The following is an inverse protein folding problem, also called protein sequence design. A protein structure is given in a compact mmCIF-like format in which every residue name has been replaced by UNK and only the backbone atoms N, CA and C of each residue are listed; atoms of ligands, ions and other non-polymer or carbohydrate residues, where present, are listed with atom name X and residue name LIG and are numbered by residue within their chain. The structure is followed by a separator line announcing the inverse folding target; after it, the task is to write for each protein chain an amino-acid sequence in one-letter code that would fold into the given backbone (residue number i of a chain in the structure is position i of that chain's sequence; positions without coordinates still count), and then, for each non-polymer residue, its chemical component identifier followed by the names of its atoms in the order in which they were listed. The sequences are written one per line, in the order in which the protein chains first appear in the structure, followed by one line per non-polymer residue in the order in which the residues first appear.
data_IF_186684081186
#
_entry.id   IF_186684081186
#
_cell.length_a   1.000
_cell.length_b   1.000
_cell.length_c   1.000
_cell.angle_alpha   90.00
_cell.angle_beta   90.00
_cell.angle_gamma   90.00
#
_symmetry.space_group_name_H-M   'P 1'
#
loop_
_entity.id
_entity.type
_entity.pdbx_description
1 polymer ?
#
# COMPACT_ATOMS: atom_id res chain seq x y z
N UNK A 1 7.10 11.30 18.94
CA UNK A 1 6.87 10.98 20.64
C UNK A 1 5.48 11.39 20.66
N UNK A 2 4.53 11.35 21.48
CA UNK A 2 3.14 12.18 22.03
C UNK A 2 3.19 13.69 21.59
N UNK A 3 4.23 14.49 21.47
CA UNK A 3 4.57 15.69 20.84
C UNK A 3 4.37 16.12 19.37
N UNK A 4 4.86 14.91 18.92
CA UNK A 4 4.51 14.53 17.23
C UNK A 4 6.04 15.12 16.41
N UNK A 5 7.09 14.42 17.33
CA UNK A 5 8.57 14.87 17.22
C UNK A 5 9.17 13.78 16.74
N UNK A 6 9.66 13.39 15.50
CA UNK A 6 10.20 12.47 14.41
C UNK A 6 11.51 11.92 15.37
N UNK A 7 11.19 10.59 15.64
CA UNK A 7 12.77 9.69 16.09
C UNK A 7 14.06 9.99 15.06
N UNK A 8 14.85 9.41 15.37
CA UNK A 8 16.23 8.63 14.65
C UNK A 8 16.04 7.55 13.22
N UNK A 9 16.21 8.39 12.65
CA UNK A 9 15.64 7.61 10.96
C UNK A 9 16.35 5.71 11.29
N UNK A 10 15.76 4.89 10.95
CA UNK A 10 16.11 3.45 10.95
C UNK A 10 15.81 2.87 9.61
N UNK A 11 16.25 1.47 9.45
CA UNK A 11 15.70 0.80 8.56
C UNK A 11 14.61 -0.16 8.70
N UNK A 12 13.54 0.14 8.36
CA UNK A 12 12.40 -0.65 8.66
C UNK A 12 12.20 -1.68 7.55
N UNK A 13 12.67 -1.84 6.66
CA UNK A 13 12.78 -3.37 5.34
C UNK A 13 13.27 -2.77 4.31
N UNK A 14 14.54 -3.81 3.98
CA UNK A 14 15.21 -3.76 2.49
C UNK A 14 14.18 -4.59 1.66
N UNK A 15 13.96 -4.87 0.28
CA UNK A 15 13.80 -5.28 -0.34
C UNK A 15 14.80 -5.69 -1.49
N UNK A 16 14.67 -6.95 -2.18
CA UNK A 16 15.65 -7.16 -3.09
C UNK A 16 14.84 -7.22 -4.24
N UNK A 17 15.65 -7.33 -6.04
CA UNK A 17 15.30 -7.12 -6.57
C UNK A 17 14.44 -8.32 -7.19
N UNK A 18 13.24 -7.62 -7.95
CA UNK A 18 11.99 -8.10 -8.10
C UNK A 18 10.83 -8.54 -7.54
N UNK A 19 11.11 -7.95 -6.05
CA UNK A 19 10.21 -8.18 -4.59
C UNK A 19 9.11 -6.37 -4.81
N UNK A 20 9.39 -5.94 -6.27
CA UNK A 20 8.75 -4.52 -6.03
C UNK A 20 9.39 -3.43 -5.20
N UNK A 21 8.65 -2.03 -5.30
CA UNK A 21 9.25 -0.74 -4.87
C UNK A 21 8.79 -0.15 -3.71
N UNK A 22 8.82 -0.20 -2.94
CA UNK A 22 7.32 0.40 -1.67
C UNK A 22 7.00 1.75 -2.39
N UNK A 23 5.79 1.74 -2.21
CA UNK A 23 5.34 3.36 -3.02
C UNK A 23 3.84 3.43 -1.83
N UNK A 24 2.51 3.58 -1.91
CA UNK A 24 2.20 4.35 -1.15
C UNK A 24 1.98 3.67 0.13
N UNK A 25 1.43 3.91 1.37
CA UNK A 25 0.85 3.50 1.60
C UNK A 25 -0.13 3.81 3.06
N UNK A 26 -0.37 3.05 4.17
CA UNK A 26 -1.28 2.76 5.03
C UNK A 26 -1.13 2.30 6.53
N UNK A 27 -1.52 2.69 8.09
CA UNK A 27 -1.22 1.91 8.72
C UNK A 27 -2.42 1.46 9.28
N UNK A 28 -2.54 0.09 9.88
CA UNK A 28 -3.67 -0.30 10.11
C UNK A 28 -3.91 -0.24 11.85
N UNK A 29 -5.23 -0.61 12.36
CA UNK A 29 -4.99 -0.56 13.89
C UNK A 29 -4.16 -1.10 14.92
N UNK A 30 -3.41 -2.37 14.11
CA UNK A 30 -2.98 -2.86 15.17
C UNK A 30 -1.37 -2.10 14.84
N UNK A 31 -1.31 -1.25 14.15
CA UNK A 31 0.23 -0.61 14.13
C UNK A 31 1.14 -1.32 12.97
N UNK A 32 0.26 -2.28 12.15
CA UNK A 32 1.10 -2.93 10.60
C UNK A 32 0.99 -1.57 9.49
N UNK A 33 2.28 -1.90 8.57
CA UNK A 33 2.18 -0.84 7.68
C UNK A 33 1.67 -1.85 6.60
N UNK A 34 0.92 -0.74 5.48
CA UNK A 34 0.60 -1.66 4.77
C UNK A 34 1.23 -0.93 3.10
N UNK A 35 1.80 -1.50 2.37
CA UNK A 35 2.39 -1.09 1.05
C UNK A 35 1.64 -1.56 -0.10
N UNK A 36 1.48 -0.63 -1.10
CA UNK A 36 1.82 -0.75 -2.24
C UNK A 36 3.05 -1.20 -2.74
N UNK A 37 3.47 -2.30 -3.28
CA UNK A 37 4.86 -2.71 -3.94
C UNK A 37 4.59 -2.18 -5.64
N UNK A 38 5.25 -1.06 -6.30
CA UNK A 38 5.25 -0.70 -7.34
C UNK A 38 6.30 -2.01 -8.29
N UNK A 39 5.74 -2.20 -8.83
CA UNK A 39 6.12 -3.46 -10.13
C UNK A 39 6.50 -4.61 -9.35
N UNK A 40 6.01 -4.61 -8.24
CA UNK A 40 5.70 -5.91 -7.60
C UNK A 40 4.21 -6.88 -7.44
N UNK A 41 3.42 -6.46 -8.31
CA UNK A 41 2.60 -6.95 -8.22
C UNK A 41 1.12 -6.73 -7.11
N UNK A 42 1.69 -6.27 -5.93
CA UNK A 42 0.85 -7.12 -4.50
C UNK A 42 0.70 -5.75 -3.70
N UNK A 43 -0.32 -6.00 -3.08
CA UNK A 43 0.06 -5.31 -1.13
C UNK A 43 0.97 -6.18 -0.84
N UNK A 44 1.71 -5.22 0.24
CA UNK A 44 2.06 -6.40 1.49
C UNK A 44 1.70 -5.91 2.73
N UNK A 45 1.13 -6.04 3.67
CA UNK A 45 0.90 -6.18 5.26
C UNK A 45 2.48 -6.51 6.05
N UNK A 46 3.09 -5.14 6.43
CA UNK A 46 4.36 -5.75 7.65
C UNK A 46 4.23 -4.98 8.73
N UNK A 47 4.69 -6.18 9.86
CA UNK A 47 4.68 -5.35 11.38
C UNK A 47 5.38 -4.41 11.49
N UNK A 48 5.13 -3.81 12.64
CA UNK A 48 5.80 -2.76 13.37
C UNK A 48 7.49 -3.03 13.21
N UNK A 49 8.03 -4.28 12.85
CA UNK A 49 9.52 -4.65 13.22
C UNK A 49 9.77 -4.38 11.63
N UNK A 50 9.06 -4.66 10.77
CA UNK A 50 9.17 -4.54 9.36
C UNK A 50 9.20 -5.67 8.86
N UNK A 51 8.50 -7.01 9.59
CA UNK A 51 8.40 -8.14 9.35
C UNK A 51 7.02 -8.86 8.15
N UNK A 52 7.19 -9.34 7.41
CA UNK A 52 5.97 -9.62 6.36
C UNK A 52 5.42 -10.61 6.82
N UNK A 53 3.78 -10.03 7.22
CA UNK A 53 2.62 -10.61 7.43
C UNK A 53 1.74 -11.41 6.57
N UNK A 54 1.20 -10.34 5.61
CA UNK A 54 0.52 -10.31 4.61
C UNK A 54 0.69 -10.39 3.37
N UNK A 55 0.42 -10.58 2.34
CA UNK A 55 1.13 -10.43 0.66
C UNK A 55 -0.80 -10.86 0.04
N UNK A 56 -1.17 -9.66 -0.79
CA UNK A 56 -2.52 -9.72 -1.75
C UNK A 56 -2.28 -9.74 -3.41
N UNK A 57 -1.76 -10.63 -3.91
CA UNK A 57 -1.06 -10.33 -5.29
C UNK A 57 -2.54 -9.81 -6.31
N UNK A 58 -2.17 -9.07 -7.34
CA UNK A 58 -3.44 -8.30 -8.07
C UNK A 58 -2.80 -8.86 -9.08
N UNK A 59 -3.69 -8.29 -10.47
CA UNK A 59 -3.94 -8.62 -11.95
C UNK A 59 -3.11 -7.54 -12.42
N UNK A 60 -2.34 -6.56 -11.81
CA UNK A 60 -1.66 -5.41 -12.27
C UNK A 60 -0.42 -5.68 -11.72
N UNK A 61 0.93 -4.57 -12.68
CA UNK A 61 2.10 -4.94 -12.24
C UNK A 61 2.42 -3.47 -11.44
N UNK A 62 2.12 -2.51 -11.54
CA UNK A 62 2.21 -1.18 -10.56
C UNK A 62 0.95 -1.20 -9.96
N UNK A 63 0.52 -1.45 -8.52
CA UNK A 63 -0.28 -0.61 -7.84
C UNK A 63 0.70 0.36 -7.43
N UNK A 64 0.04 1.98 -6.44
CA UNK A 64 1.11 3.27 -6.03
C UNK A 64 0.20 3.11 -4.92
N UNK A 65 -0.74 3.70 -4.32
CA UNK A 65 -1.38 3.33 -3.24
C UNK A 65 -2.64 2.64 -2.54
N UNK A 66 -2.18 2.45 -1.45
CA UNK A 66 -3.59 1.68 -0.34
C UNK A 66 -4.08 2.69 0.80
N UNK A 67 -5.26 2.76 0.49
CA UNK A 67 -6.02 3.42 1.51
C UNK A 67 -7.37 2.72 2.20
N UNK A 68 -7.62 2.51 3.35
CA UNK A 68 -8.92 2.04 4.21
C UNK A 68 -9.82 2.94 4.07
N UNK A 69 -11.12 2.42 4.02
CA UNK A 69 -12.67 3.19 4.12
C UNK A 69 -13.37 2.18 3.91
N UNK A 70 -14.74 2.51 3.69
CA UNK A 70 -15.59 1.46 4.21
C UNK A 70 -16.06 2.20 5.52
N UNK A 71 -17.92 1.56 5.66
CA UNK A 71 -18.16 2.14 7.41
C UNK A 71 -17.25 1.28 8.53
N UNK A 72 -16.83 0.17 8.54
CA UNK A 72 -16.13 -0.41 9.40
C UNK A 72 -14.22 -0.20 9.35
N UNK A 73 -14.28 0.43 8.41
CA UNK A 73 -12.11 0.60 7.99
C UNK A 73 -11.68 -0.59 7.50
N UNK A 74 -12.68 -1.52 6.66
CA UNK A 74 -12.05 -3.10 6.34
C UNK A 74 -12.04 -3.41 5.29
N UNK A 75 -12.24 -2.31 4.35
CA UNK A 75 -11.57 -2.09 3.01
C UNK A 75 -10.67 -1.33 2.22
N UNK A 76 -9.39 -2.00 1.59
CA UNK A 76 -8.97 -1.46 1.34
C UNK A 76 -9.42 -0.85 -0.20
N UNK A 77 -8.64 0.28 -0.83
CA UNK A 77 -8.65 1.19 -1.77
C UNK A 77 -7.47 0.81 -2.68
N UNK A 78 -7.15 0.79 -3.47
CA UNK A 78 -5.90 0.33 -4.15
C UNK A 78 -5.92 1.04 -5.04
N UNK A 79 -5.13 2.97 -5.72
CA UNK A 79 -4.72 2.99 -7.04
C UNK A 79 -3.47 2.45 -7.63
N UNK A 80 -3.78 2.54 -9.10
CA UNK A 80 -2.53 1.39 -9.67
C UNK A 80 -2.18 2.18 -10.78
N UNK A 81 -1.49 2.16 -11.57
CA UNK A 81 -0.75 3.03 -13.00
C UNK A 81 -0.51 2.26 -14.00
N UNK A 82 -0.56 2.58 -15.11
CA UNK A 82 -0.42 2.46 -16.81
C UNK A 82 0.67 2.75 -17.07
N UNK A 83 1.46 3.90 -16.44
CA UNK A 83 2.55 4.51 -16.71
C UNK A 83 3.69 3.97 -16.83
N UNK A 84 4.48 4.12 -18.37
CA UNK A 84 6.03 3.81 -18.30
C UNK A 84 5.23 2.53 -19.02
N UNK A 85 3.73 1.66 -19.22
CA UNK A 85 3.65 0.76 -20.08
C UNK A 85 3.61 0.88 -21.42
N UNK A 86 4.32 -0.01 -22.71
CA UNK A 86 4.18 0.25 -24.06
C UNK A 86 2.59 -0.19 -24.22
N UNK A 87 2.14 -0.57 -25.53
CA UNK A 87 0.61 -0.59 -25.97
C UNK A 87 0.73 -2.40 -26.05
N UNK A 88 1.55 -3.02 -26.35
CA UNK A 88 1.47 -4.56 -25.89
C UNK A 88 1.02 -4.81 -24.37
N UNK A 89 1.72 -4.29 -23.48
CA UNK A 89 1.78 -4.57 -21.64
C UNK A 89 0.09 -4.26 -21.18
N UNK A 90 0.06 -2.68 -22.21
CA UNK A 90 -1.34 -2.01 -22.12
C UNK A 90 -2.95 -3.69 -21.85
N UNK A 91 -2.10 -3.85 -23.87
CA UNK A 91 -3.60 -4.75 -24.07
C UNK A 91 -3.20 -6.36 -23.26
N UNK A 92 -2.12 -6.56 -22.99
CA UNK A 92 -1.90 -7.67 -21.62
C UNK A 92 -2.71 -7.90 -20.54
N UNK A 93 -2.83 -6.42 -20.06
CA UNK A 93 -2.83 -6.04 -18.32
C UNK A 93 -4.34 -4.82 -18.27
N UNK A 94 -4.88 -5.19 -19.07
CA UNK A 94 -5.81 -3.85 -19.50
C UNK A 94 -6.70 -3.34 -18.52
N UNK A 95 -6.35 -3.76 -17.17
CA UNK A 95 -6.54 -2.91 -16.10
C UNK A 95 -5.96 -2.18 -15.09
N UNK A 96 -4.82 -2.36 -16.00
CA UNK A 96 -3.67 -1.24 -15.25
C UNK A 96 -3.91 -0.01 -15.51
N UNK A 97 -3.97 0.73 -14.37
CA UNK A 97 -4.23 1.94 -14.02
C UNK A 97 -5.91 2.51 -13.48
N UNK A 98 -6.81 1.32 -13.25
CA UNK A 98 -7.63 1.10 -12.45
C UNK A 98 -7.60 1.02 -11.27
N UNK A 99 -8.93 1.29 -10.28
CA UNK A 99 -8.91 1.20 -8.69
C UNK A 99 -9.62 0.03 -8.15
N UNK A 100 -9.13 -0.73 -8.16
CA UNK A 100 -9.28 -2.36 -7.24
C UNK A 100 -9.48 -1.86 -5.50
N UNK A 101 -10.47 -2.57 -5.24
CA UNK A 101 -11.16 -2.79 -3.52
C UNK A 101 -10.83 -4.09 -3.52
N UNK A 102 -10.44 -3.95 -1.82
CA UNK A 102 -9.94 -5.55 -1.25
C UNK A 102 -10.44 -5.75 0.18
N UNK A 103 -11.43 -6.96 0.88
CA UNK A 103 -12.15 -6.82 2.24
C UNK A 103 -10.72 -7.06 2.57
N UNK A 104 -10.44 -6.83 3.82
CA UNK A 104 -9.11 -7.26 5.10
C UNK A 104 -9.71 -7.47 6.27
N UNK A 105 -9.08 -8.07 7.20
CA UNK A 105 -9.55 -8.39 8.06
C UNK A 105 -9.09 -7.81 9.65
N UNK A 106 -8.21 -6.71 9.47
CA UNK A 106 -8.13 -5.67 10.19
C UNK A 106 -8.49 -4.37 10.03
N UNK A 107 -9.06 -3.22 10.52
CA UNK A 107 -9.49 -2.08 10.04
C UNK A 107 -8.05 -0.99 10.32
N UNK A 108 -8.37 -0.12 9.46
CA UNK A 108 -7.47 1.23 9.11
C UNK A 108 -7.68 2.15 10.06
N UNK A 109 -6.76 3.04 9.94
CA UNK A 109 -6.96 3.97 11.07
C UNK A 109 -7.93 5.08 10.29
N UNK A 110 -8.81 5.73 10.92
CA UNK A 110 -9.69 7.01 10.18
C UNK A 110 -8.37 8.11 10.10
N UNK A 111 -8.07 8.79 8.42
CA UNK A 111 -7.47 10.43 8.50
C UNK A 111 -8.22 11.29 9.10
N UNK A 112 -7.66 12.02 10.13
CA UNK A 112 -7.82 13.45 10.59
C UNK A 112 -8.33 14.08 9.33
N UNK A 113 -9.00 15.40 9.06
CA UNK A 113 -8.85 16.26 8.41
C UNK A 113 -7.56 17.39 8.70
N UNK A 114 -7.19 17.91 7.41
CA UNK A 114 -6.17 18.62 7.78
C UNK A 114 -6.18 19.95 8.37
N UNK A 115 -5.11 20.09 9.60
CA UNK A 115 -5.46 21.35 10.45
C UNK A 115 -4.56 22.29 9.83
N UNK A 116 -4.62 23.22 9.76
CA UNK A 116 -3.47 24.51 9.38
C UNK A 116 -3.32 24.76 10.53
N UNK A 117 -2.02 24.79 11.26
CA UNK A 117 -1.06 25.45 11.90
C UNK A 117 -0.59 27.00 11.91
#
# INVERSE_FOLDING_TARGET
DEQGETGKREVFRRFQPGEGIPDGAAVDVEGCYWSALFDGWRIARFSSQGEQLEEYRLPVRCPTMVCFGGDDMQTLFITTTRENMDAQEVAAYPLSGAIFTLPVSVAGVKKGPFIAR
#
